data_IF_354185093633
#
_entry.id   IF_354185093633
#
_cell.length_a   1.000
_cell.length_b   1.000
_cell.length_c   1.000
_cell.angle_alpha   90.00
_cell.angle_beta   90.00
_cell.angle_gamma   90.00
#
_symmetry.space_group_name_H-M   'P 1'
#
loop_
_entity.id
_entity.type
_entity.pdbx_description
1 polymer ?
#
# COMPACT_ATOMS: atom_id res chain seq x y z
N UNK A 1 -9.89 8.62 14.68
CA UNK A 1 -8.36 9.02 13.22
C UNK A 1 -8.46 7.33 12.96
N UNK A 2 -8.76 7.39 11.70
CA UNK A 2 -9.07 5.65 11.06
C UNK A 2 -7.58 5.82 10.16
N UNK A 3 -6.67 4.42 10.41
CA UNK A 3 -5.66 4.11 9.99
C UNK A 3 -6.04 2.56 9.52
N UNK A 4 -5.64 2.86 7.78
CA UNK A 4 -5.65 1.81 7.02
C UNK A 4 -4.50 1.04 6.59
N UNK A 5 -4.16 -0.36 6.46
CA UNK A 5 -2.47 -0.52 6.21
C UNK A 5 -2.99 -1.83 5.01
N UNK A 6 -2.09 -0.96 4.02
CA UNK A 6 -1.94 -2.02 2.62
C UNK A 6 -0.40 -2.91 2.86
N UNK A 7 -0.55 -4.37 3.46
CA UNK A 7 0.34 -5.07 4.20
C UNK A 7 1.27 -5.97 2.74
N UNK A 8 2.47 -6.28 3.07
CA UNK A 8 2.92 -7.38 2.85
C UNK A 8 2.73 -8.40 2.66
N UNK A 9 1.96 -8.83 3.31
CA UNK A 9 1.03 -10.38 2.86
C UNK A 9 0.08 -10.26 2.16
N UNK A 10 -0.65 -9.40 1.79
CA UNK A 10 -1.38 -8.87 0.52
C UNK A 10 -0.58 -8.80 -0.35
N UNK A 11 0.79 -8.81 -0.47
CA UNK A 11 1.66 -8.93 -2.25
C UNK A 11 1.98 -10.33 -1.61
N UNK A 12 2.48 -10.68 -1.10
CA UNK A 12 3.25 -12.15 -0.84
C UNK A 12 2.17 -13.62 -0.32
N UNK A 13 2.15 -14.78 -1.45
CA UNK A 13 1.86 -15.77 -1.43
C UNK A 13 2.56 -16.45 -0.14
N UNK A 14 1.58 -17.94 0.11
CA UNK A 14 2.29 -18.77 1.09
C UNK A 14 3.74 -19.22 0.81
N UNK A 15 4.10 -19.36 -0.97
CA UNK A 15 5.41 -19.60 -1.36
C UNK A 15 6.61 -18.82 -1.26
N UNK A 16 6.16 -17.91 -0.77
CA UNK A 16 7.33 -16.53 -0.68
C UNK A 16 7.40 -15.77 -2.29
N UNK A 17 6.48 -16.44 -3.04
CA UNK A 17 6.64 -15.61 -4.14
C UNK A 17 5.41 -14.02 -4.25
N UNK A 18 5.29 -13.06 -5.11
CA UNK A 18 4.54 -12.13 -5.30
C UNK A 18 2.84 -12.48 -5.94
N UNK A 19 2.23 -11.82 -5.37
CA UNK A 19 0.86 -12.52 -5.92
C UNK A 19 0.76 -11.16 -7.20
N UNK A 20 -0.78 -11.12 -7.45
CA UNK A 20 -1.22 -10.90 -8.04
C UNK A 20 -1.56 -8.99 -7.39
N UNK A 21 -0.86 -7.81 -8.21
CA UNK A 21 -0.84 -6.49 -7.06
C UNK A 21 -2.10 -5.98 -7.97
N UNK A 22 -2.78 -6.29 -8.93
CA UNK A 22 -4.34 -5.68 -9.17
C UNK A 22 -5.19 -5.85 -8.24
N UNK A 23 -5.21 -7.04 -7.74
CA UNK A 23 -6.14 -7.42 -6.83
C UNK A 23 -6.16 -6.47 -5.48
N UNK A 24 -4.90 -6.07 -4.97
CA UNK A 24 -4.52 -5.51 -3.90
C UNK A 24 -5.08 -3.84 -3.86
N UNK A 25 -4.73 -3.19 -5.69
CA UNK A 25 -5.01 -2.20 -5.59
C UNK A 25 -6.29 -2.11 -6.20
N UNK A 26 -7.41 -2.78 -6.10
CA UNK A 26 -8.99 -2.96 -6.00
C UNK A 26 -9.49 -3.03 -4.73
N UNK A 27 -8.51 -4.54 -3.43
CA UNK A 27 -9.29 -4.02 -2.63
C UNK A 27 -8.86 -2.54 -1.92
N UNK A 28 -7.69 -2.05 -2.41
CA UNK A 28 -7.36 -0.28 -1.58
C UNK A 28 -8.16 0.87 -2.31
N UNK A 29 -8.65 0.45 -3.33
CA UNK A 29 -9.92 1.29 -3.78
C UNK A 29 -10.79 1.61 -3.09
N UNK A 30 -11.71 0.20 -2.61
CA UNK A 30 -12.63 0.19 -2.29
C UNK A 30 -12.48 0.64 -0.78
N UNK A 31 -11.83 0.66 -0.16
CA UNK A 31 -11.10 1.49 1.34
C UNK A 31 -11.29 2.31 1.27
N UNK A 32 -9.83 3.06 0.21
CA UNK A 32 -9.88 4.60 -0.09
C UNK A 32 -10.97 5.58 0.04
N UNK A 33 -11.56 4.67 -0.72
CA UNK A 33 -13.33 5.62 -1.12
C UNK A 33 -14.23 5.29 0.29
N UNK A 34 -14.01 4.55 1.12
CA UNK A 34 -14.67 4.14 2.52
C UNK A 34 -14.03 5.19 3.62
N UNK A 35 -12.69 5.62 3.55
CA UNK A 35 -12.50 6.47 4.57
C UNK A 35 -12.88 7.77 3.96
N UNK A 36 -12.85 8.33 2.83
CA UNK A 36 -13.05 9.62 2.59
C UNK A 36 -14.14 9.86 3.43
N UNK A 37 -15.51 9.13 3.72
CA UNK A 37 -16.12 9.43 4.81
C UNK A 37 -16.00 10.00 6.08
N UNK A 38 -14.84 9.66 6.66
CA UNK A 38 -13.96 9.61 8.10
C UNK A 38 -13.43 10.93 8.17
N UNK A 39 -13.58 11.42 9.24
CA UNK A 39 -12.58 12.48 9.69
C UNK A 39 -11.33 12.40 9.81
N UNK A 40 -10.08 12.70 9.89
CA UNK A 40 -8.88 12.46 10.07
C UNK A 40 -8.30 11.46 9.54
N UNK A 41 -8.16 10.16 7.90
CA UNK A 41 -7.62 9.62 7.76
C UNK A 41 -6.55 9.47 7.28
N UNK A 42 -5.89 7.87 7.49
CA UNK A 42 -4.08 7.57 6.90
C UNK A 42 -4.52 6.43 6.20
N UNK A 43 -3.64 6.24 5.00
CA UNK A 43 -3.05 5.02 4.37
C UNK A 43 -1.86 4.67 4.59
N UNK A 44 -1.45 3.63 4.83
CA UNK A 44 -0.26 3.28 5.08
C UNK A 44 0.26 2.14 3.70
N UNK A 45 1.28 2.55 3.24
CA UNK A 45 1.40 1.55 1.89
C UNK A 45 2.66 0.39 2.65
N UNK A 46 2.62 -0.58 1.67
CA UNK A 46 3.83 -1.77 1.71
C UNK A 46 4.84 -1.27 2.30
N UNK A 47 5.51 -2.15 3.49
CA UNK A 47 6.70 -2.22 3.82
C UNK A 47 7.45 -3.41 2.73
N UNK A 48 8.70 -3.03 2.00
CA UNK A 48 9.06 -3.89 1.39
C UNK A 48 10.06 -5.07 2.27
N UNK A 49 9.55 -6.58 2.33
CA UNK A 49 10.83 -7.73 2.94
C UNK A 49 11.95 -7.07 2.62
N UNK A 50 13.22 -7.12 4.33
CA UNK A 50 14.47 -6.91 3.57
C UNK A 50 14.67 -8.86 3.15
N UNK A 51 15.78 -8.64 2.26
CA UNK A 51 15.94 -10.07 1.08
C UNK A 51 14.84 -9.85 0.27
N UNK A 52 14.04 -9.79 -0.29
CA UNK A 52 13.02 -10.03 -1.02
C UNK A 52 13.47 -9.72 -2.18
N UNK A 53 13.78 -10.44 -3.32
CA UNK A 53 14.14 -10.30 -4.34
C UNK A 53 13.89 -9.17 -5.47
N UNK A 54 14.56 -8.47 -6.23
CA UNK A 54 14.37 -6.82 -7.01
C UNK A 54 13.34 -6.83 -7.47
N UNK A 55 12.16 -7.89 -7.98
CA UNK A 55 11.22 -8.34 -8.38
C UNK A 55 9.75 -7.95 -7.65
N UNK A 56 10.20 -8.28 -6.33
CA UNK A 56 8.97 -7.58 -5.12
C UNK A 56 9.15 -6.36 -4.90
N UNK A 57 10.39 -6.19 -4.34
CA UNK A 57 10.70 -4.50 -3.99
C UNK A 57 10.20 -3.79 -5.16
N UNK A 58 10.46 -3.85 -6.42
CA UNK A 58 9.80 -3.43 -7.77
C UNK A 58 8.20 -3.10 -7.55
N UNK A 59 7.45 -4.42 -7.23
CA UNK A 59 6.29 -4.85 -7.37
C UNK A 59 5.73 -4.13 -5.80
N UNK A 60 6.70 -3.91 -5.06
CA UNK A 60 5.90 -2.86 -3.64
C UNK A 60 5.83 -1.51 -3.53
N UNK A 61 6.87 -1.25 -4.39
CA UNK A 61 7.02 -0.03 -4.62
C UNK A 61 5.66 0.48 -5.83
N UNK A 62 5.66 -0.20 -6.77
CA UNK A 62 4.56 0.70 -7.64
C UNK A 62 2.76 0.24 -7.03
N UNK A 63 2.57 -0.44 -6.35
CA UNK A 63 1.73 -0.64 -5.43
C UNK A 63 1.55 0.43 -4.73
N UNK A 64 2.55 1.15 -3.75
CA UNK A 64 3.08 2.47 -3.16
C UNK A 64 2.37 3.25 -3.82
N UNK A 65 3.41 3.40 -4.90
CA UNK A 65 3.09 4.96 -6.11
C UNK A 65 1.70 4.90 -6.32
N UNK A 66 0.89 4.04 -7.00
CA UNK A 66 -0.76 3.59 -7.18
C UNK A 66 -1.42 4.22 -5.90
N UNK A 67 -1.31 3.80 -4.62
CA UNK A 67 -1.90 4.10 -3.39
C UNK A 67 -1.56 5.54 -3.05
N UNK A 68 -0.40 6.21 -3.32
CA UNK A 68 -0.52 7.47 -3.10
C UNK A 68 -1.35 8.66 -4.20
N UNK A 69 -1.46 7.88 -5.51
CA UNK A 69 -1.83 8.46 -6.45
C UNK A 69 -3.16 8.34 -6.04
N UNK A 70 -3.79 7.42 -5.37
CA UNK A 70 -5.68 6.99 -5.25
C UNK A 70 -5.85 8.07 -3.52
N UNK A 71 -5.00 8.40 -2.82
CA UNK A 71 -5.17 8.83 -1.95
C UNK A 71 -5.21 10.51 -1.99
N UNK A 72 -4.25 10.53 -2.78
CA UNK A 72 -3.92 12.16 -3.20
C UNK A 72 -5.69 13.03 -3.59
N UNK A 73 -6.03 12.89 -4.42
CA UNK A 73 -7.29 13.57 -4.94
C UNK A 73 -8.69 13.37 -3.81
N UNK A 74 -8.31 12.50 -3.02
CA UNK A 74 -9.75 11.82 -1.87
C UNK A 74 -9.16 13.25 -0.76
N UNK A 75 -8.05 13.62 -0.48
CA UNK A 75 -7.41 13.87 0.93
C UNK A 75 -7.10 12.93 1.76
N UNK A 76 -7.22 11.71 1.79
CA UNK A 76 -6.74 11.35 2.42
C UNK A 76 -5.04 10.84 2.63
N UNK A 77 -4.31 11.00 3.46
CA UNK A 77 -2.96 10.81 4.11
C UNK A 77 -2.44 9.65 3.57
N UNK A 78 -1.30 10.06 2.40
CA UNK A 78 -1.02 8.52 2.02
C UNK A 78 0.48 8.66 2.88
N UNK A 79 0.98 7.52 3.90
CA UNK A 79 2.31 7.02 4.02
C UNK A 79 3.20 6.00 3.47
N UNK A 80 4.07 6.07 3.26
CA UNK A 80 5.04 5.29 2.43
C UNK A 80 6.41 5.22 3.24
N UNK A 81 5.57 4.19 4.25
CA UNK A 81 6.97 3.64 5.21
C UNK A 81 8.22 3.24 4.54
N UNK A 82 8.30 2.91 3.46
CA UNK A 82 9.82 2.77 2.58
C UNK A 82 10.43 4.20 2.72
N UNK A 83 9.70 4.91 2.06
CA UNK A 83 10.71 6.73 2.34
C UNK A 83 11.25 6.78 3.57
N UNK A 84 9.91 6.74 4.64
CA UNK A 84 9.93 7.17 6.17
C UNK A 84 11.60 6.19 6.23
N UNK A 85 11.70 5.38 6.22
CA UNK A 85 12.90 4.78 6.54
C UNK A 85 13.94 4.17 6.16
N UNK A 86 14.12 3.83 4.97
CA UNK A 86 15.32 3.92 3.70
C UNK A 86 15.37 5.17 3.04
N UNK A 87 14.22 5.78 2.93
CA UNK A 87 14.51 7.43 1.98
C UNK A 87 15.61 8.26 2.71
#
# INVERSE_FOLDING_TARGET
MVVAQVSGNDLFLRKGETGNTEEIILDAMYMVDELKRFNRTAVIGILPRLGAGSHALSKAIGVNERLEDMCTPLGVRFVDPYNVFYG
#
